data_IF_204017474169
#
_entry.id   IF_204017474169
#
_cell.length_a   1.000
_cell.length_b   1.000
_cell.length_c   1.000
_cell.angle_alpha   90.00
_cell.angle_beta   90.00
_cell.angle_gamma   90.00
#
_symmetry.space_group_name_H-M   'P 1'
#
loop_
_entity.id
_entity.type
_entity.pdbx_description
1 polymer ?
#
# COMPACT_ATOMS: atom_id res chain seq x y z
N UNK A 1 -36.15 -47.82 3.63
CA UNK A 1 -35.06 -47.43 3.42
C UNK A 1 -34.67 -45.93 4.82
N UNK A 2 -33.58 -45.55 5.13
CA UNK A 2 -33.23 -45.17 6.79
C UNK A 2 -32.38 -43.55 5.56
N UNK A 3 -32.52 -42.94 6.23
CA UNK A 3 -32.27 -41.24 6.29
C UNK A 3 -32.44 -40.56 7.10
N UNK A 4 -32.02 -39.41 7.57
CA UNK A 4 -31.71 -39.03 9.34
C UNK A 4 -31.35 -37.50 8.78
N UNK A 5 -31.45 -37.07 10.17
CA UNK A 5 -31.05 -35.31 10.92
C UNK A 5 -31.37 -34.32 10.08
N UNK A 6 -31.54 -32.86 10.67
CA UNK A 6 -32.74 -32.26 10.58
C UNK A 6 -32.96 -30.79 10.15
N UNK A 7 -33.57 -30.29 10.25
CA UNK A 7 -33.91 -28.47 10.43
C UNK A 7 -33.15 -27.68 10.85
N UNK A 8 -32.80 -26.52 10.85
CA UNK A 8 -32.17 -25.37 11.59
C UNK A 8 -32.78 -24.81 12.58
N UNK A 9 -32.15 -23.36 13.68
CA UNK A 9 -32.90 -22.88 13.44
C UNK A 9 -32.19 -21.07 14.24
N UNK A 10 -32.59 -19.92 13.58
CA UNK A 10 -31.94 -19.08 13.77
C UNK A 10 -32.15 -17.76 14.63
N UNK A 11 -31.55 -16.71 14.93
CA UNK A 11 -31.63 -15.49 15.31
C UNK A 11 -30.90 -15.26 17.25
N UNK A 12 -30.08 -14.77 17.79
CA UNK A 12 -30.45 -13.06 17.34
C UNK A 12 -29.17 -12.71 17.83
N UNK A 13 -29.06 -11.15 18.52
CA UNK A 13 -28.40 -10.39 19.08
C UNK A 13 -26.80 -10.43 18.65
N UNK A 14 -25.74 -9.32 18.77
CA UNK A 14 -26.65 -7.70 18.17
C UNK A 14 -25.46 -7.07 17.59
N UNK A 15 -25.80 -5.76 17.18
CA UNK A 15 -25.00 -4.97 16.40
C UNK A 15 -24.91 -4.01 17.28
N UNK A 16 -23.89 -3.33 17.13
CA UNK A 16 -22.89 -2.24 18.10
C UNK A 16 -22.71 -2.57 19.67
N UNK A 17 -21.84 -2.23 20.66
CA UNK A 17 -21.47 -2.15 21.79
C UNK A 17 -20.17 -1.89 21.71
N UNK A 18 -19.29 -1.27 22.63
CA UNK A 18 -18.08 -0.67 23.35
C UNK A 18 -17.10 -0.63 22.54
N UNK A 19 -15.96 -0.41 22.16
CA UNK A 19 -15.90 1.15 22.30
C UNK A 19 -15.63 1.41 24.02
N UNK A 20 -14.70 0.63 24.07
CA UNK A 20 -13.56 1.47 24.96
C UNK A 20 -12.64 0.81 25.64
N UNK A 21 -11.19 1.01 25.44
CA UNK A 21 -10.05 1.35 26.85
C UNK A 21 -8.60 1.55 26.40
N UNK A 22 -7.99 2.33 27.29
CA UNK A 22 -7.39 3.15 27.20
C UNK A 22 -5.71 2.76 26.49
N UNK A 23 -5.09 3.99 26.20
CA UNK A 23 -3.61 4.02 25.53
C UNK A 23 -2.68 4.51 26.57
N UNK A 24 -1.98 3.90 27.00
CA UNK A 24 -0.74 4.41 28.22
C UNK A 24 0.11 5.01 27.49
N UNK A 25 0.59 6.10 27.53
CA UNK A 25 2.09 7.36 27.15
C UNK A 25 2.66 6.88 28.55
N UNK A 26 4.08 6.22 27.71
CA UNK A 26 5.25 6.42 28.43
C UNK A 26 6.34 7.01 27.43
N UNK A 27 7.32 8.13 28.05
CA UNK A 27 8.27 8.70 26.93
C UNK A 27 9.65 7.83 27.69
N UNK A 28 10.39 7.54 27.03
CA UNK A 28 11.46 7.36 27.36
C UNK A 28 12.43 8.74 26.81
N UNK A 29 13.49 8.90 27.13
CA UNK A 29 14.47 10.55 26.91
C UNK A 29 15.31 10.31 25.72
N UNK A 30 15.87 11.28 25.39
CA UNK A 30 16.96 10.86 24.35
C UNK A 30 18.29 10.91 25.02
N UNK A 31 18.82 9.80 24.08
CA UNK A 31 20.50 9.48 24.68
C UNK A 31 20.69 9.37 22.91
N UNK A 32 22.14 9.08 22.91
CA UNK A 32 22.92 9.81 21.32
C UNK A 32 23.41 8.58 20.47
N UNK A 33 23.02 9.29 18.88
CA UNK A 33 23.05 8.81 17.45
C UNK A 33 24.48 8.52 17.54
N UNK A 34 25.20 7.52 17.47
CA UNK A 34 26.68 6.45 16.75
C UNK A 34 25.72 6.06 15.64
N UNK A 35 26.33 5.82 14.41
CA UNK A 35 26.16 5.03 12.99
C UNK A 35 26.51 4.10 13.13
N UNK A 36 25.87 3.10 12.84
CA UNK A 36 26.52 2.02 12.54
C UNK A 36 25.69 1.00 11.28
N UNK A 37 25.92 0.54 10.15
CA UNK A 37 25.06 0.10 9.13
C UNK A 37 24.94 -1.21 9.52
N UNK A 38 23.84 -1.96 9.46
CA UNK A 38 24.32 -3.61 8.92
C UNK A 38 23.51 -4.09 7.83
N UNK A 39 23.94 -4.40 6.57
CA UNK A 39 23.05 -5.05 5.84
C UNK A 39 22.44 -6.76 6.13
N UNK A 40 21.23 -7.13 5.98
CA UNK A 40 20.37 -8.06 6.31
C UNK A 40 19.69 -8.71 5.08
N UNK A 41 20.39 -10.05 4.93
CA UNK A 41 19.83 -10.57 3.78
C UNK A 41 19.07 -11.21 3.92
N UNK A 42 18.41 -11.59 4.27
CA UNK A 42 16.62 -12.50 4.80
C UNK A 42 16.74 -12.91 6.15
N UNK A 43 15.00 -12.50 6.78
CA UNK A 43 14.80 -13.24 7.80
C UNK A 43 13.32 -13.56 7.51
N UNK A 44 13.05 -15.10 8.13
CA UNK A 44 12.42 -15.84 8.06
C UNK A 44 11.51 -16.41 8.89
N UNK A 45 11.59 -15.81 10.17
CA UNK A 45 11.23 -15.94 11.54
C UNK A 45 10.68 -14.84 12.34
N UNK A 46 9.91 -15.46 13.42
CA UNK A 46 9.57 -14.54 14.74
C UNK A 46 10.53 -13.40 15.10
N UNK A 47 11.10 -12.15 15.02
CA UNK A 47 11.63 -11.05 16.03
C UNK A 47 10.92 -9.86 16.00
N UNK A 48 11.64 -8.97 16.95
CA UNK A 48 11.50 -8.08 16.69
C UNK A 48 13.01 -7.16 16.71
N UNK A 49 13.41 -6.60 15.17
CA UNK A 49 14.13 -6.31 15.03
C UNK A 49 14.23 -4.64 15.67
N UNK A 50 14.83 -4.13 16.54
CA UNK A 50 15.00 -2.90 16.38
C UNK A 50 16.72 -2.29 16.33
N UNK A 51 17.45 -1.01 16.85
CA UNK A 51 18.30 -0.39 16.07
C UNK A 51 19.15 -1.66 16.34
N UNK A 52 19.26 -2.30 17.36
CA UNK A 52 20.18 -3.14 18.10
C UNK A 52 19.20 -4.04 18.71
N UNK A 53 20.25 -5.57 18.99
CA UNK A 53 20.26 -6.57 19.14
C UNK A 53 19.10 -7.60 19.01
N UNK A 54 19.19 -8.70 18.68
CA UNK A 54 18.01 -9.63 18.46
C UNK A 54 18.18 -10.78 20.35
N UNK A 55 16.88 -10.72 20.85
CA UNK A 55 16.43 -11.08 21.81
C UNK A 55 15.69 -12.24 20.83
N UNK A 56 15.91 -13.67 21.15
CA UNK A 56 15.05 -14.66 20.49
C UNK A 56 14.25 -15.32 21.97
N UNK A 57 13.28 -15.06 22.14
CA UNK A 57 11.95 -15.93 23.05
C UNK A 57 11.33 -16.19 22.23
N UNK A 58 11.00 -17.66 22.02
CA UNK A 58 10.34 -19.11 21.09
C UNK A 58 9.11 -18.86 21.14
N UNK A 59 8.46 -17.96 20.17
CA UNK A 59 7.08 -18.52 20.57
C UNK A 59 5.92 -18.28 19.01
N UNK A 60 5.41 -18.96 19.36
CA UNK A 60 4.39 -19.46 17.88
C UNK A 60 4.46 -19.06 16.49
N UNK A 61 4.13 -20.16 15.34
CA UNK A 61 4.63 -20.19 14.06
C UNK A 61 3.67 -18.93 13.34
N UNK A 62 3.15 -18.25 14.02
CA UNK A 62 2.12 -17.32 13.01
C UNK A 62 2.66 -15.86 13.92
N UNK A 63 3.70 -15.52 14.60
CA UNK A 63 4.23 -14.64 15.25
C UNK A 63 5.16 -13.77 13.71
N UNK A 64 4.03 -13.17 12.96
CA UNK A 64 4.74 -12.01 12.13
C UNK A 64 5.66 -11.06 12.41
N UNK A 65 6.85 -11.14 11.88
CA UNK A 65 8.27 -10.49 12.30
C UNK A 65 8.10 -8.59 12.67
N UNK A 66 8.52 -7.93 13.50
CA UNK A 66 8.31 -6.70 13.93
C UNK A 66 9.57 -5.82 13.87
N UNK A 67 10.09 -5.22 12.23
CA UNK A 67 10.84 -4.65 12.21
C UNK A 67 10.76 -2.86 12.44
N UNK A 68 11.53 -2.30 13.05
CA UNK A 68 11.06 -0.92 13.91
C UNK A 68 12.84 -0.30 13.81
N UNK A 69 12.81 1.21 13.08
CA UNK A 69 13.65 2.11 13.28
C UNK A 69 14.65 1.84 12.22
N UNK A 70 14.65 0.78 12.12
CA UNK A 70 15.67 0.13 10.92
C UNK A 70 16.21 0.89 9.75
N UNK A 71 17.73 0.92 9.22
CA UNK A 71 17.83 1.39 8.26
C UNK A 71 17.85 -0.42 7.38
N UNK A 72 17.20 -0.62 6.01
CA UNK A 72 17.50 -1.86 5.89
C UNK A 72 17.96 -1.29 3.86
N UNK A 73 18.71 -2.28 3.15
CA UNK A 73 19.30 -2.25 1.88
C UNK A 73 19.61 -3.17 1.54
N UNK A 74 18.87 -3.51 0.08
CA UNK A 74 19.36 -5.00 -0.82
C UNK A 74 18.80 -6.18 0.06
N UNK A 75 17.55 -5.98 0.62
CA UNK A 75 16.97 -6.63 1.38
C UNK A 75 16.09 -7.19 1.12
N UNK A 76 15.57 -9.29 0.82
CA UNK A 76 14.32 -9.29 0.97
C UNK A 76 13.70 -9.42 2.05
N UNK A 77 12.39 -9.03 2.68
CA UNK A 77 11.81 -9.22 3.31
C UNK A 77 10.14 -9.88 3.29
N UNK A 78 9.37 -10.61 3.83
CA UNK A 78 8.32 -11.20 3.76
C UNK A 78 7.29 -11.40 5.22
N UNK A 79 6.44 -11.66 5.00
CA UNK A 79 5.63 -11.66 6.20
C UNK A 79 5.88 -10.73 7.83
N UNK A 80 6.22 -9.28 7.63
CA UNK A 80 6.70 -8.59 8.30
C UNK A 80 6.10 -7.40 8.75
N UNK A 81 5.80 -6.60 10.10
CA UNK A 81 5.36 -5.30 10.41
C UNK A 81 6.35 -4.30 10.40
N UNK A 82 6.70 -2.99 9.54
CA UNK A 82 7.79 -2.28 9.27
C UNK A 82 7.34 -1.27 10.31
N UNK A 83 7.89 -0.23 11.25
CA UNK A 83 7.51 0.98 11.41
C UNK A 83 8.71 1.59 11.55
N UNK A 84 8.88 2.85 11.25
CA UNK A 84 9.66 4.05 11.01
C UNK A 84 11.08 3.52 10.95
N UNK A 85 10.77 2.99 8.97
CA UNK A 85 11.80 1.84 8.95
C UNK A 85 12.17 3.19 7.57
N UNK A 86 13.55 2.83 7.11
CA UNK A 86 14.24 3.68 5.91
C UNK A 86 14.42 2.17 4.88
N UNK A 87 13.71 1.93 3.93
CA UNK A 87 13.78 1.01 3.00
C UNK A 87 14.69 0.76 1.46
N UNK A 88 15.54 0.71 0.61
CA UNK A 88 15.73 0.93 -0.50
C UNK A 88 16.52 -0.23 -1.26
N UNK A 89 16.61 -0.13 -2.43
CA UNK A 89 16.75 -1.23 -3.31
C UNK A 89 16.05 -2.55 -2.97
N UNK A 90 15.23 -2.90 -2.50
CA UNK A 90 14.51 -4.01 -1.46
C UNK A 90 13.41 -4.39 -2.17
N UNK A 91 13.16 -5.99 -1.99
CA UNK A 91 11.86 -6.72 -1.95
C UNK A 91 11.42 -6.58 -0.77
N UNK A 92 9.79 -5.97 -0.74
CA UNK A 92 8.90 -6.56 0.87
C UNK A 92 7.72 -7.19 0.26
N UNK A 93 7.59 -8.24 0.60
CA UNK A 93 6.08 -9.24 0.31
C UNK A 93 4.94 -9.52 1.63
N UNK A 94 3.65 -9.61 1.49
CA UNK A 94 3.14 -10.22 2.59
C UNK A 94 3.17 -9.50 3.98
N UNK A 95 2.92 -7.94 3.84
CA UNK A 95 3.32 -7.35 4.58
C UNK A 95 1.87 -7.01 5.55
N UNK A 96 1.84 -7.47 6.33
CA UNK A 96 0.25 -7.01 7.55
C UNK A 96 0.25 -5.29 7.76
N UNK A 97 1.74 -5.02 7.75
CA UNK A 97 1.44 -3.04 7.81
C UNK A 97 2.93 -2.58 7.83
N UNK A 98 3.01 -0.99 7.26
CA UNK A 98 4.20 -0.43 6.91
C UNK A 98 3.28 1.12 7.34
N UNK A 99 4.03 1.22 8.59
CA UNK A 99 3.80 2.59 9.16
C UNK A 99 5.02 3.77 9.58
N UNK A 100 4.69 4.60 9.09
CA UNK A 100 5.67 5.69 8.96
C UNK A 100 7.25 5.53 8.49
N UNK A 101 7.11 4.72 7.58
CA UNK A 101 8.83 4.37 6.97
C UNK A 101 8.60 5.07 5.35
N UNK A 102 9.84 5.26 5.29
CA UNK A 102 10.50 5.53 3.95
C UNK A 102 10.83 4.72 3.02
N UNK A 103 10.37 4.10 1.96
CA UNK A 103 10.54 2.92 1.23
C UNK A 103 11.14 4.07 -0.22
N UNK A 104 11.99 3.57 -0.72
CA UNK A 104 12.88 4.05 -2.54
C UNK A 104 13.02 3.04 -3.13
N UNK A 105 13.08 2.85 -3.91
CA UNK A 105 13.80 2.33 -5.46
C UNK A 105 13.45 0.78 -5.26
N UNK A 106 12.28 0.70 -4.49
CA UNK A 106 11.68 -0.93 -4.15
C UNK A 106 10.28 -1.47 -4.42
N UNK A 107 10.36 -2.86 -4.34
CA UNK A 107 9.00 -3.43 -4.77
C UNK A 107 8.22 -3.75 -3.22
N UNK A 108 7.00 -3.72 -3.21
CA UNK A 108 5.78 -3.94 -2.43
C UNK A 108 5.04 -4.45 -2.76
N UNK A 109 4.32 -5.88 -2.24
CA UNK A 109 3.25 -7.08 -3.20
C UNK A 109 2.67 -6.80 -1.80
N UNK A 110 1.43 -8.10 -2.06
CA UNK A 110 0.66 -8.27 -0.85
C UNK A 110 0.25 -7.46 0.17
N UNK A 111 0.15 -6.03 1.01
CA UNK A 111 0.15 -4.89 1.79
C UNK A 111 -0.97 -5.09 2.16
N UNK A 112 -1.35 -5.33 3.44
CA UNK A 112 -2.53 -5.14 3.91
C UNK A 112 -2.86 -3.42 4.45
N UNK A 113 -1.86 -3.00 5.01
CA UNK A 113 -2.16 -1.66 5.42
C UNK A 113 -0.31 -0.88 4.99
N UNK A 114 -0.65 0.48 4.40
CA UNK A 114 0.49 1.43 3.86
C UNK A 114 -0.22 2.60 4.84
N UNK A 115 0.46 2.95 5.70
CA UNK A 115 0.08 4.40 6.61
C UNK A 115 0.91 5.56 7.04
N UNK A 116 0.84 6.49 6.65
CA UNK A 116 1.96 7.71 7.33
C UNK A 116 3.42 7.74 6.67
N UNK A 117 3.61 7.08 5.70
CA UNK A 117 4.88 6.43 4.58
C UNK A 117 5.22 7.42 3.19
N UNK A 118 6.52 7.20 3.05
CA UNK A 118 6.56 8.10 1.73
C UNK A 118 7.20 6.96 1.23
N UNK A 119 6.73 6.72 -0.58
CA UNK A 119 7.62 5.84 -1.21
C UNK A 119 7.26 6.87 -2.26
N UNK A 120 9.03 6.46 -2.91
CA UNK A 120 9.75 6.85 -4.26
C UNK A 120 10.10 5.94 -5.11
N UNK A 121 10.10 6.25 -6.34
CA UNK A 121 11.04 5.36 -7.17
C UNK A 121 10.57 4.08 -7.28
N UNK A 122 8.92 3.66 -6.67
CA UNK A 122 8.69 2.56 -6.08
C UNK A 122 7.60 1.79 -7.30
N UNK A 123 7.43 0.51 -7.10
CA UNK A 123 6.89 -0.75 -7.66
C UNK A 123 5.59 -1.11 -6.60
N UNK A 124 4.16 -1.03 -6.51
CA UNK A 124 3.54 -1.10 -5.15
C UNK A 124 2.24 -1.62 -5.94
N UNK A 125 2.04 -2.99 -5.68
CA UNK A 125 0.96 -4.20 -6.01
C UNK A 125 0.08 -4.79 -4.78
N UNK A 126 -0.98 -5.21 -5.12
CA UNK A 126 -2.17 -5.29 -4.48
C UNK A 126 -1.61 -5.07 -2.38
N UNK A 127 -2.53 -3.78 -2.59
CA UNK A 127 -2.80 -3.38 -1.21
C UNK A 127 -4.19 -3.07 -0.65
N UNK A 128 -4.47 -3.51 -0.03
CA UNK A 128 -5.74 -3.27 0.82
C UNK A 128 -5.70 -1.80 1.55
N UNK A 129 -5.18 -1.44 1.70
CA UNK A 129 -5.50 0.31 2.31
C UNK A 129 -4.17 1.39 1.97
N UNK A 130 -4.08 2.26 1.81
CA UNK A 130 -3.33 3.28 1.75
C UNK A 130 -3.45 4.23 2.69
N UNK A 131 -3.33 4.70 3.12
CA UNK A 131 -3.68 5.78 4.17
C UNK A 131 -2.51 7.24 4.37
N UNK A 132 -2.75 8.31 4.05
CA UNK A 132 -1.79 9.50 4.53
C UNK A 132 -0.42 8.83 4.14
N UNK A 133 -0.17 8.96 2.93
CA UNK A 133 0.98 8.47 2.23
C UNK A 133 1.60 9.70 0.93
N UNK A 134 2.88 10.04 1.09
CA UNK A 134 3.53 10.85 0.03
C UNK A 134 4.00 9.47 -1.16
N UNK A 135 3.67 9.87 -2.20
CA UNK A 135 4.03 8.81 -3.32
C UNK A 135 4.22 9.45 -4.50
N UNK A 136 5.79 9.46 -5.47
CA UNK A 136 6.55 9.98 -5.88
C UNK A 136 7.05 8.90 -7.20
N UNK A 137 7.06 9.28 -8.36
CA UNK A 137 8.08 8.45 -9.03
C UNK A 137 7.82 6.76 -9.23
N UNK A 138 6.71 6.72 -8.73
CA UNK A 138 6.34 5.32 -8.54
C UNK A 138 5.01 4.58 -9.33
N UNK A 139 5.18 3.29 -9.49
CA UNK A 139 3.77 2.83 -9.99
C UNK A 139 3.29 1.74 -9.00
N UNK A 140 1.60 2.71 -8.76
CA UNK A 140 0.74 1.61 -7.83
C UNK A 140 -0.48 1.15 -8.50
N UNK A 141 -0.56 0.02 -8.58
CA UNK A 141 -1.46 -0.88 -9.03
C UNK A 141 -2.46 -1.80 -7.63
N UNK A 142 -3.92 -2.07 -8.34
CA UNK A 142 -4.40 -3.57 -7.77
C UNK A 142 -4.65 -3.02 -6.18
N UNK A 143 -5.31 -1.97 -6.08
CA UNK A 143 -5.46 -1.51 -4.92
C UNK A 143 -6.70 -1.02 -4.48
N UNK A 144 -7.68 -1.58 -3.12
CA UNK A 144 -8.88 -1.35 -2.41
C UNK A 144 -9.24 -0.23 -2.42
N UNK A 145 -8.15 0.48 -1.47
CA UNK A 145 -8.47 2.41 -0.98
C UNK A 145 -7.23 3.01 -1.17
N UNK A 146 -7.05 3.88 -1.83
CA UNK A 146 -6.54 5.11 -0.89
C UNK A 146 -7.05 6.41 -0.72
N UNK A 147 -6.33 6.61 0.70
CA UNK A 147 -7.21 7.75 1.50
C UNK A 147 -6.29 8.81 1.93
N UNK A 148 -6.85 10.29 1.50
CA UNK A 148 -5.65 11.31 2.29
C UNK A 148 -4.61 10.83 1.62
N UNK A 149 -3.83 10.77 0.45
CA UNK A 149 -2.57 10.77 -0.03
C UNK A 149 -2.33 11.65 -0.86
N UNK A 150 -0.75 11.76 -1.24
CA UNK A 150 -0.06 12.63 -1.85
C UNK A 150 0.31 12.09 -3.35
N UNK A 151 0.26 12.15 -4.01
CA UNK A 151 0.47 11.15 -5.36
C UNK A 151 1.24 12.20 -6.43
N UNK A 152 2.42 11.96 -7.15
CA UNK A 152 3.65 12.83 -8.00
C UNK A 152 3.97 12.12 -8.90
N UNK A 153 3.99 12.55 -10.18
CA UNK A 153 4.91 12.05 -11.32
C UNK A 153 4.46 10.70 -11.20
N UNK A 154 3.82 9.75 -11.45
CA UNK A 154 3.31 8.32 -11.31
C UNK A 154 2.28 7.67 -11.84
N UNK A 155 2.16 6.68 -11.62
CA UNK A 155 0.95 5.85 -12.72
C UNK A 155 0.07 4.90 -11.61
N UNK A 156 -1.27 5.32 -11.40
CA UNK A 156 -2.17 4.74 -10.99
C UNK A 156 -2.86 3.74 -11.89
N UNK A 157 -3.52 2.32 -11.35
CA UNK A 157 -3.90 1.46 -12.02
C UNK A 157 -4.81 0.98 -11.31
N UNK A 158 -6.29 -0.02 -11.60
CA UNK A 158 -6.95 -0.83 -11.10
C UNK A 158 -6.92 -0.23 -9.50
N UNK A 159 -7.27 0.90 -9.23
CA UNK A 159 -7.87 1.54 -7.79
C UNK A 159 -9.51 1.71 -7.68
N UNK A 160 -9.76 0.74 -7.02
CA UNK A 160 -11.29 0.29 -6.37
C UNK A 160 -11.91 1.90 -5.84
N UNK A 161 -10.97 2.51 -5.45
CA UNK A 161 -11.40 3.93 -4.49
C UNK A 161 -10.39 4.82 -4.12
N UNK A 162 -9.88 5.69 -4.74
CA UNK A 162 -9.29 7.02 -4.11
C UNK A 162 -9.88 8.17 -3.74
N UNK A 163 -9.83 8.16 -2.44
CA UNK A 163 -10.54 9.78 -1.75
C UNK A 163 -10.18 10.33 -1.10
N UNK A 164 -9.98 11.71 -1.18
CA UNK A 164 -9.90 12.68 -0.01
C UNK A 164 -8.05 13.12 -0.24
N UNK A 165 -7.73 12.61 -1.64
CA UNK A 165 -6.26 12.82 -1.68
C UNK A 165 -5.92 13.95 -2.99
N UNK A 166 -4.58 14.18 -2.78
CA UNK A 166 -4.14 15.35 -4.11
C UNK A 166 -3.21 14.17 -4.92
N UNK A 167 -3.71 14.11 -6.67
CA UNK A 167 -2.79 13.72 -7.35
C UNK A 167 -1.88 15.08 -8.46
N UNK A 168 -0.66 15.05 -8.32
CA UNK A 168 -0.13 15.80 -9.91
C UNK A 168 0.69 15.10 -11.12
N UNK A 169 0.64 15.70 -11.89
CA UNK A 169 1.74 14.89 -13.06
C UNK A 169 1.41 13.16 -12.93
N UNK A 170 0.09 12.43 -13.35
CA UNK A 170 -0.16 11.65 -13.32
C UNK A 170 -1.00 10.90 -14.53
N UNK A 171 -0.32 9.40 -14.70
CA UNK A 171 -1.33 8.75 -15.62
C UNK A 171 -1.91 7.48 -14.79
N UNK A 172 -3.23 7.82 -14.89
CA UNK A 172 -4.37 7.31 -13.76
C UNK A 172 -5.62 6.18 -14.62
N UNK A 173 -5.07 5.18 -14.42
CA UNK A 173 -5.92 4.06 -14.92
C UNK A 173 -7.01 3.38 -14.07
N UNK A 174 -8.00 3.32 -14.68
CA UNK A 174 -9.18 2.12 -14.37
C UNK A 174 -9.36 2.44 -13.26
N UNK A 175 -9.87 3.76 -12.36
CA UNK A 175 -9.73 4.05 -11.23
C UNK A 175 -11.05 4.45 -10.83
N UNK A 176 -11.55 4.59 -9.62
CA UNK A 176 -12.87 5.05 -8.86
C UNK A 176 -12.46 6.10 -7.81
N UNK A 177 -12.36 7.73 -8.49
CA UNK A 177 -11.79 8.41 -7.70
C UNK A 177 -13.02 9.41 -7.09
N UNK A 178 -12.97 9.77 -5.88
CA UNK A 178 -14.29 10.84 -4.80
C UNK A 178 -13.82 11.64 -3.84
N UNK A 179 -13.45 13.02 -4.35
CA UNK A 179 -13.36 14.06 -3.68
C UNK A 179 -11.74 14.48 -3.62
N UNK A 180 -11.18 13.99 -4.92
CA UNK A 180 -10.13 14.31 -4.68
C UNK A 180 -8.98 15.35 -6.01
N UNK A 181 -8.50 16.09 -5.71
CA UNK A 181 -7.72 17.15 -6.63
C UNK A 181 -7.18 16.40 -7.56
N UNK A 182 -6.69 17.51 -8.68
CA UNK A 182 -6.09 16.45 -9.84
C UNK A 182 -5.50 17.48 -10.53
N UNK A 183 -4.15 17.64 -11.10
CA UNK A 183 -3.46 18.61 -11.73
C UNK A 183 -2.28 18.18 -12.57
N UNK A 184 -2.63 18.66 -13.80
CA UNK A 184 -1.54 18.50 -15.10
C UNK A 184 -1.58 16.33 -15.59
N UNK A 185 -2.83 16.76 -16.00
CA UNK A 185 -3.44 15.15 -15.75
C UNK A 185 -3.75 14.13 -17.18
N UNK A 186 -3.28 13.27 -17.19
CA UNK A 186 -4.47 12.24 -18.37
C UNK A 186 -5.28 11.03 -17.38
N UNK A 187 -6.64 10.90 -18.17
CA UNK A 187 -7.55 10.35 -16.95
C UNK A 187 -8.00 9.50 -17.75
N UNK A 188 -8.05 8.05 -18.04
CA UNK A 188 -9.02 6.75 -19.01
C UNK A 188 -9.31 5.71 -17.74
N UNK A 189 -10.38 5.15 -17.46
CA UNK A 189 -11.58 5.39 -18.49
C UNK A 189 -13.08 5.31 -17.77
N UNK A 190 -13.45 6.15 -16.88
CA UNK A 190 -12.60 7.46 -16.72
C UNK A 190 -13.53 7.03 -14.87
N UNK A 191 -14.47 7.17 -14.16
CA UNK A 191 -15.17 7.40 -13.22
C UNK A 191 -14.35 8.25 -12.49
N UNK A 192 -14.82 9.77 -11.95
CA UNK A 192 -14.36 10.61 -11.15
C UNK A 192 -15.35 11.00 -10.59
N UNK A 193 -15.46 11.83 -9.07
CA UNK A 193 -16.59 12.43 -8.60
C UNK A 193 -16.13 13.22 -7.66
N UNK A 194 -16.39 14.19 -6.93
CA UNK A 194 -17.37 15.09 -7.61
C UNK A 194 -16.83 16.59 -7.93
N UNK A 195 -16.44 16.50 -9.25
CA UNK A 195 -15.31 16.91 -9.82
C UNK A 195 -15.10 17.17 -10.95
N UNK A 196 -15.84 16.37 -12.19
CA UNK A 196 -16.56 15.60 -11.73
C UNK A 196 -16.76 14.30 -13.38
N UNK A 197 -16.46 13.27 -13.39
CA UNK A 197 -16.85 12.27 -14.57
C UNK A 197 -17.21 10.89 -14.05
N UNK A 198 -18.34 11.20 -13.87
CA UNK A 198 -18.86 9.74 -13.09
C UNK A 198 -19.42 8.36 -13.32
N UNK A 199 -18.78 8.21 -14.74
CA UNK A 199 -18.79 7.33 -16.02
C UNK A 199 -16.98 7.04 -16.71
N UNK A 200 -16.96 5.57 -17.41
CA UNK A 200 -17.53 4.58 -16.80
C UNK A 200 -16.30 3.70 -17.23
N UNK A 201 -15.44 2.85 -16.13
CA UNK A 201 -14.93 1.55 -16.07
C UNK A 201 -15.77 0.35 -16.67
N UNK A 202 -16.21 0.34 -17.82
CA UNK A 202 -16.52 -0.18 -18.46
C UNK A 202 -16.89 -1.25 -19.37
N UNK A 203 -17.37 -1.36 -20.29
CA UNK A 203 -18.04 -2.05 -21.60
C UNK A 203 -16.93 -2.54 -22.76
N UNK A 204 -16.59 -1.77 -23.62
CA UNK A 204 -15.92 -1.88 -24.69
C UNK A 204 -15.23 -0.49 -24.65
N UNK A 205 -14.77 0.01 -23.89
CA UNK A 205 -13.61 1.37 -23.89
C UNK A 205 -13.56 2.38 -25.04
N UNK A 206 -14.34 3.71 -24.29
CA UNK A 206 -13.65 5.01 -24.52
C UNK A 206 -13.98 5.70 -23.28
N UNK A 207 -13.21 6.35 -22.42
CA UNK A 207 -13.36 7.57 -21.51
C UNK A 207 -12.11 8.10 -21.20
N UNK A 208 -12.04 9.38 -22.17
CA UNK A 208 -10.73 10.65 -22.71
C UNK A 208 -11.10 11.81 -22.47
N UNK A 209 -10.17 12.76 -22.65
CA UNK A 209 -8.34 12.63 -22.67
C UNK A 209 -8.28 14.08 -22.32
N UNK A 210 -6.57 13.89 -22.05
CA UNK A 210 -5.99 15.03 -22.16
C UNK A 210 -5.83 16.10 -20.50
N UNK A 211 -4.37 16.68 -20.60
CA UNK A 211 -3.06 16.84 -21.89
C UNK A 211 -1.92 16.55 -20.71
N UNK A 212 -1.17 16.04 -21.55
CA UNK A 212 0.33 16.35 -21.39
C UNK A 212 0.76 15.98 -23.46
N UNK A 213 1.72 16.69 -23.22
CA UNK A 213 2.17 16.55 -24.34
C UNK A 213 4.02 17.24 -24.62
N UNK A 214 5.09 17.47 -25.21
CA UNK A 214 5.56 16.25 -26.19
C UNK A 214 6.43 15.00 -25.40
N UNK A 215 6.02 14.01 -25.46
CA UNK A 215 6.43 12.93 -24.79
C UNK A 215 5.38 12.41 -23.34
N UNK A 216 4.36 12.33 -23.83
CA UNK A 216 3.07 11.78 -22.87
C UNK A 216 3.67 10.21 -22.11
N UNK A 217 4.12 10.61 -21.04
CA UNK A 217 4.91 9.81 -20.61
C UNK A 217 6.08 9.43 -21.70
N UNK A 218 6.73 7.60 -21.61
CA UNK A 218 7.15 7.31 -22.93
C UNK A 218 6.34 6.50 -23.38
N UNK A 219 4.76 7.12 -23.71
CA UNK A 219 3.82 6.15 -24.45
C UNK A 219 2.79 5.38 -23.58
N UNK A 220 2.30 5.77 -22.64
CA UNK A 220 0.63 5.25 -21.89
C UNK A 220 1.51 4.01 -20.95
N UNK A 221 2.65 3.48 -20.90
CA UNK A 221 2.86 3.02 -19.92
C UNK A 221 5.03 2.49 -20.61
N UNK A 222 5.65 1.86 -21.50
CA UNK A 222 4.58 1.71 -22.99
C UNK A 222 3.47 0.90 -22.90
N UNK A 223 2.11 1.65 -23.10
CA UNK A 223 0.96 1.22 -23.29
C UNK A 223 0.88 -0.34 -22.28
N UNK A 224 0.32 0.24 -21.36
CA UNK A 224 0.19 -1.08 -20.17
C UNK A 224 1.43 -2.29 -20.55
N UNK A 225 2.57 -1.24 -21.03
CA UNK A 225 4.15 -2.86 -21.14
C UNK A 225 3.89 -3.64 -20.04
N UNK A 226 3.41 -4.05 -19.49
CA UNK A 226 3.29 -5.97 -19.32
C UNK A 226 1.78 -6.07 -18.73
N UNK A 227 0.52 -6.02 -19.57
CA UNK A 227 -0.55 -5.93 -19.43
C UNK A 227 -0.60 -7.70 -19.72
N UNK A 228 0.04 -8.48 -20.19
CA UNK A 228 0.37 -9.46 -20.50
C UNK A 228 2.01 -9.42 -19.66
N UNK A 229 2.56 -10.25 -18.84
CA UNK A 229 2.12 -11.41 -18.27
C UNK A 229 0.74 -11.33 -17.40
N UNK A 230 -0.70 -11.82 -17.22
CA UNK A 230 -1.23 -12.75 -18.46
C UNK A 230 -0.41 -13.84 -19.09
N UNK A 231 -0.58 -15.16 -18.46
CA UNK A 231 -1.34 -15.60 -17.05
C UNK A 231 -1.05 -17.13 -16.52
N UNK A 232 -0.45 -16.77 -15.36
CA UNK A 232 -0.05 -17.46 -14.47
C UNK A 232 0.74 -16.62 -13.30
#
# INVERSE_FOLDING_TARGET
MHLSHPQPCPHAISILAAINNDYPQSKPQASERLKRSTSLSSVSSASTINNDSINADTKSADEKTRIRRCKIALSSITSSYLKRCHVVNSTLDTLPSVKWSLIKDSILMNVLTLKRAKVESATVSNVVYIRRVTITKSTISDVLRVKKATVNDSLLRRVLLVERSTIKKCVVNDCIIYKTDFEGMRLENGIWRDGCLVGRVDQSREVVFRALEEGEYRSGVERAGNMMRREG
#
